data_IF_410244154378
#
_entry.id   IF_410244154378
#
_cell.length_a   1.000
_cell.length_b   1.000
_cell.length_c   1.000
_cell.angle_alpha   90.00
_cell.angle_beta   90.00
_cell.angle_gamma   90.00
#
_symmetry.space_group_name_H-M   'P 1'
#
loop_
_entity.id
_entity.type
_entity.pdbx_description
1 polymer ?
#
# COMPACT_ATOMS: atom_id res chain seq x y z
N UNK A 1 -16.92 13.27 -24.77
CA UNK A 1 -16.28 13.83 -23.69
C UNK A 1 -14.84 12.89 -23.95
N UNK A 2 -13.60 13.59 -24.28
CA UNK A 2 -12.58 12.31 -24.29
C UNK A 2 -12.01 12.60 -23.10
N UNK A 3 -12.05 11.33 -22.34
CA UNK A 3 -10.66 11.40 -20.76
C UNK A 3 -9.59 11.19 -21.53
N UNK A 4 -8.95 12.32 -20.65
CA UNK A 4 -7.66 12.71 -20.66
C UNK A 4 -7.17 12.00 -19.89
N UNK A 5 -6.02 11.11 -20.01
CA UNK A 5 -5.01 10.61 -19.60
C UNK A 5 -4.32 11.76 -18.64
N UNK A 6 -4.09 11.22 -17.20
CA UNK A 6 -3.49 11.57 -16.22
C UNK A 6 -2.09 11.14 -16.53
N UNK A 7 -0.91 12.39 -16.66
CA UNK A 7 0.04 12.40 -16.70
C UNK A 7 1.06 12.07 -15.65
N UNK A 8 2.11 10.59 -15.81
CA UNK A 8 2.60 9.70 -14.99
C UNK A 8 3.27 10.68 -13.98
N UNK A 9 3.55 11.62 -14.36
CA UNK A 9 3.96 12.59 -12.69
C UNK A 9 3.28 12.89 -12.08
N UNK A 10 2.56 13.37 -12.65
CA UNK A 10 0.49 13.90 -11.84
C UNK A 10 0.69 12.75 -10.78
N UNK A 11 -0.03 11.15 -11.69
CA UNK A 11 0.32 10.11 -10.73
C UNK A 11 0.85 10.20 -9.89
N UNK A 12 1.88 9.83 -9.76
CA UNK A 12 3.24 9.14 -9.11
C UNK A 12 3.17 10.66 -7.96
N UNK A 13 2.76 12.12 -8.08
CA UNK A 13 2.98 12.79 -6.81
C UNK A 13 1.45 12.75 -6.07
N UNK A 14 0.07 12.15 -7.05
CA UNK A 14 -1.09 11.67 -5.93
C UNK A 14 -0.78 10.52 -5.54
N UNK A 15 0.02 9.33 -5.53
CA UNK A 15 0.10 8.12 -5.05
C UNK A 15 1.36 8.59 -3.51
N UNK A 16 2.14 9.41 -3.86
CA UNK A 16 2.58 9.89 -2.84
C UNK A 16 2.13 10.64 -1.63
N UNK A 17 1.05 11.51 -2.12
CA UNK A 17 -0.25 11.96 -1.14
C UNK A 17 -0.71 10.76 -0.53
N UNK A 18 -1.56 10.10 -1.53
CA UNK A 18 -2.37 9.21 -0.63
C UNK A 18 -1.72 7.82 0.68
N UNK A 19 -0.43 7.51 -0.27
CA UNK A 19 0.65 6.76 0.79
C UNK A 19 0.72 7.71 1.80
N UNK A 20 1.21 8.68 1.84
CA UNK A 20 1.54 9.29 3.12
C UNK A 20 0.28 9.80 4.56
N UNK A 21 -1.39 10.15 3.58
CA UNK A 21 -2.34 10.41 4.28
C UNK A 21 -3.06 8.65 4.95
N UNK A 22 -2.41 7.72 3.82
CA UNK A 22 -2.35 6.30 4.69
C UNK A 22 -2.18 5.88 5.67
N UNK A 23 -0.29 6.19 5.84
CA UNK A 23 0.14 6.23 6.14
C UNK A 23 0.01 6.81 8.24
N UNK A 24 -0.21 7.70 8.36
CA UNK A 24 -1.24 8.99 8.74
C UNK A 24 -2.22 8.12 9.48
N UNK A 25 -3.53 8.02 9.33
CA UNK A 25 -4.22 7.41 10.03
C UNK A 25 -4.24 5.90 10.19
N UNK A 26 -3.50 5.07 9.52
CA UNK A 26 -3.49 3.65 10.20
C UNK A 26 -1.99 4.01 11.37
N UNK A 27 -1.23 4.65 11.42
CA UNK A 27 -0.52 4.88 12.67
C UNK A 27 -1.33 5.42 13.93
N UNK A 28 -2.34 6.20 13.69
CA UNK A 28 -3.23 6.73 14.45
C UNK A 28 -3.95 5.77 15.21
N UNK A 29 -4.25 5.07 14.95
CA UNK A 29 -5.18 3.55 15.11
C UNK A 29 -4.79 2.11 15.64
N UNK A 30 -3.23 2.33 14.96
CA UNK A 30 -2.34 0.98 14.79
C UNK A 30 -2.43 0.60 16.04
N UNK A 31 -2.65 -1.16 16.70
CA UNK A 31 -2.26 -1.30 18.16
C UNK A 31 -0.92 -2.59 17.93
N UNK A 32 -0.09 -2.67 18.63
CA UNK A 32 0.70 -3.85 18.67
C UNK A 32 0.47 -4.60 19.23
N UNK A 33 0.82 -5.45 17.63
CA UNK A 33 0.50 -6.66 17.46
C UNK A 33 -1.10 -7.18 16.80
N UNK A 34 -1.54 -5.80 16.33
CA UNK A 34 -2.80 -5.71 15.16
C UNK A 34 -2.63 -5.58 13.89
N UNK A 35 -3.72 -5.64 13.40
CA UNK A 35 -3.63 -5.63 11.82
C UNK A 35 -3.49 -3.80 11.18
N UNK A 36 -2.87 -3.24 10.32
CA UNK A 36 -3.14 -2.16 9.79
C UNK A 36 -4.57 -2.15 9.21
N UNK A 37 -4.82 -1.01 9.83
CA UNK A 37 -6.22 -0.82 9.10
C UNK A 37 -5.86 0.09 7.75
N UNK A 38 -6.58 -0.40 7.05
CA UNK A 38 -6.67 0.49 5.55
C UNK A 38 -8.10 0.80 5.04
N UNK A 39 -7.88 1.74 4.20
CA UNK A 39 -9.03 2.54 4.02
C UNK A 39 -9.31 1.70 2.41
N UNK A 40 -10.77 1.47 2.18
CA UNK A 40 -11.30 1.66 0.81
C UNK A 40 -10.78 2.31 -0.10
N UNK A 41 -10.50 3.44 0.04
CA UNK A 41 -9.61 4.30 -1.00
C UNK A 41 -8.50 4.32 -1.17
N UNK A 42 -7.32 3.72 -0.09
CA UNK A 42 -6.16 3.13 -0.91
C UNK A 42 -6.58 1.69 -1.89
N UNK A 43 -7.62 1.09 -1.13
CA UNK A 43 -7.57 -0.58 -1.60
C UNK A 43 -7.83 -0.42 -2.67
N UNK A 44 -8.93 -0.10 -3.52
CA UNK A 44 -9.30 0.89 -4.97
C UNK A 44 -8.17 1.01 -5.90
N UNK A 45 -7.71 2.24 -5.46
CA UNK A 45 -6.19 2.69 -5.62
C UNK A 45 -5.01 1.69 -6.15
N UNK A 46 -5.01 0.47 -5.49
CA UNK A 46 -4.10 -0.48 -4.87
C UNK A 46 -4.64 -1.45 -6.33
N UNK A 47 -6.03 -1.96 -6.32
CA UNK A 47 -6.64 -2.98 -7.15
C UNK A 47 -6.78 -2.14 -8.60
N UNK A 48 -6.85 -1.21 -8.65
CA UNK A 48 -6.85 -0.48 -9.96
C UNK A 48 -5.77 -0.36 -10.38
N UNK A 49 -4.35 0.06 -9.70
CA UNK A 49 -2.79 -0.15 -10.07
C UNK A 49 -2.22 -1.79 -10.76
N UNK A 50 -3.17 -2.31 -9.50
CA UNK A 50 -2.70 -3.94 -9.57
C UNK A 50 -2.93 -4.47 -11.57
N UNK A 51 -4.43 -4.27 -11.92
CA UNK A 51 -4.25 -4.79 -13.21
C UNK A 51 -3.83 -3.89 -14.33
N UNK A 52 -3.80 -2.32 -14.17
CA UNK A 52 -3.00 -1.58 -15.14
C UNK A 52 -1.31 -1.86 -14.92
N UNK A 53 -0.34 -1.70 -14.23
CA UNK A 53 0.64 -2.08 -13.87
C UNK A 53 1.08 -2.53 -12.58
N UNK A 54 1.32 -3.65 -11.92
CA UNK A 54 1.44 -4.82 -10.52
C UNK A 54 2.57 -4.32 -10.34
N UNK A 55 3.69 -3.91 -10.63
CA UNK A 55 4.96 -3.32 -10.46
C UNK A 55 5.06 -1.91 -9.63
N UNK A 56 3.82 -0.50 -10.24
CA UNK A 56 3.64 0.43 -9.51
C UNK A 56 2.78 0.20 -8.38
N UNK A 57 1.64 -0.93 -8.23
CA UNK A 57 1.39 -1.30 -7.48
C UNK A 57 1.74 -2.17 -6.25
N UNK A 58 2.87 -2.89 -6.47
CA UNK A 58 4.12 -3.10 -5.52
C UNK A 58 4.51 -1.97 -4.95
N UNK A 59 5.06 -1.34 -6.03
CA UNK A 59 6.09 -0.20 -5.39
C UNK A 59 5.08 0.34 -4.54
N UNK A 60 3.85 0.80 -4.78
CA UNK A 60 3.08 1.79 -3.82
C UNK A 60 3.00 1.05 -2.27
N UNK A 61 3.11 -0.02 -2.04
CA UNK A 61 2.89 -0.78 -0.79
C UNK A 61 4.39 -0.76 -0.28
N UNK A 62 5.37 -1.08 -0.99
CA UNK A 62 6.52 -0.50 -0.84
C UNK A 62 6.69 0.84 0.16
N UNK A 63 6.64 1.82 -0.55
CA UNK A 63 6.32 3.13 -0.12
C UNK A 63 5.70 3.23 1.49
N UNK A 64 4.82 2.87 1.28
CA UNK A 64 3.44 2.99 2.27
C UNK A 64 4.33 1.94 3.89
N UNK A 65 4.74 0.58 3.37
CA UNK A 65 5.52 0.36 4.78
C UNK A 65 6.45 1.05 5.02
N UNK A 66 6.82 1.80 4.04
CA UNK A 66 8.61 2.29 4.51
C UNK A 66 8.33 3.94 5.28
N UNK A 67 7.09 4.18 4.89
CA UNK A 67 6.24 5.53 5.77
C UNK A 67 5.78 5.14 6.84
N UNK A 68 5.07 3.89 7.41
CA UNK A 68 4.78 3.72 8.41
C UNK A 68 6.33 3.14 9.55
N UNK A 69 7.15 2.97 8.87
CA UNK A 69 8.44 2.25 9.56
C UNK A 69 9.60 2.94 10.00
N UNK A 70 9.48 4.30 8.51
CA UNK A 70 11.03 4.99 8.83
C UNK A 70 10.59 6.15 8.55
N UNK A 71 10.03 6.32 7.58
CA UNK A 71 9.89 8.16 7.50
C UNK A 71 8.72 8.78 7.75
N UNK A 72 7.79 8.53 8.02
CA UNK A 72 6.72 9.09 8.76
C UNK A 72 7.09 9.85 10.61
N UNK A 73 6.57 10.85 10.86
CA UNK A 73 7.04 11.48 12.13
C UNK A 73 6.49 10.67 13.41
N UNK A 74 5.42 9.89 13.06
CA UNK A 74 4.76 8.51 14.08
C UNK A 74 5.40 7.48 13.80
N UNK A 75 6.23 7.24 12.93
CA UNK A 75 6.69 5.96 12.66
C UNK A 75 6.89 5.12 13.46
N UNK A 76 6.39 3.63 13.19
CA UNK A 76 6.16 2.55 14.30
C UNK A 76 7.44 1.34 13.41
N UNK A 77 8.58 0.87 14.21
CA UNK A 77 9.38 -0.29 13.45
C UNK A 77 8.91 -1.22 13.56
N UNK A 78 7.86 -2.15 14.60
CA UNK A 78 7.39 -3.06 14.98
C UNK A 78 6.34 -3.24 13.84
N UNK A 79 5.79 -2.28 12.99
CA UNK A 79 4.68 -2.57 11.64
C UNK A 79 5.28 -3.34 11.35
N UNK A 80 4.94 -4.53 10.60
CA UNK A 80 5.73 -5.27 9.40
C UNK A 80 4.87 -5.36 8.50
N UNK A 81 5.41 -6.28 6.90
CA UNK A 81 4.71 -6.40 6.21
C UNK A 81 3.54 -7.41 6.01
N UNK A 82 3.55 -8.08 6.86
CA UNK A 82 2.87 -9.19 7.01
C UNK A 82 1.47 -8.37 8.01
N UNK A 83 1.97 -7.41 8.73
CA UNK A 83 0.49 -6.76 9.47
C UNK A 83 -0.51 -5.26 8.20
N UNK A 84 0.83 -5.10 7.69
CA UNK A 84 0.14 -4.91 5.96
C UNK A 84 -1.04 -5.40 5.34
N UNK A 85 -0.39 -6.93 5.22
CA UNK A 85 -0.83 -7.65 4.10
C UNK A 85 -1.77 -8.53 5.03
N UNK A 86 -2.32 -8.43 6.20
CA UNK A 86 -3.37 -8.66 6.73
C UNK A 86 -4.86 -7.95 7.02
N UNK A 87 -4.04 -6.68 6.75
CA UNK A 87 -4.94 -5.37 6.36
C UNK A 87 -5.26 -5.02 5.12
N UNK A 88 -5.15 -5.67 4.28
CA UNK A 88 -5.76 -5.08 2.84
C UNK A 88 -6.80 -5.98 2.19
N UNK A 89 -6.76 -7.18 2.61
CA UNK A 89 -8.18 -8.22 1.88
C UNK A 89 -9.10 -6.92 2.51
N UNK A 90 -9.82 -6.34 3.95
CA UNK A 90 -11.15 -5.61 4.05
C UNK A 90 -11.32 -4.82 2.87
N UNK A 91 -10.10 -4.03 2.48
CA UNK A 91 -10.15 -2.84 1.56
C UNK A 91 -10.18 -3.19 0.15
N UNK A 92 -10.30 -4.31 -0.37
CA UNK A 92 -10.25 -4.84 -1.64
C UNK A 92 -12.04 -5.45 -2.12
N UNK A 93 -12.82 -4.33 -1.80
CA UNK A 93 -13.95 -5.00 -2.11
C UNK A 93 -14.14 -5.19 -3.88
N UNK A 94 -14.65 -6.49 -4.15
CA UNK A 94 -14.96 -6.96 -5.35
C UNK A 94 -13.43 -7.29 -5.92
N UNK A 95 -12.45 -7.73 -5.52
CA UNK A 95 -11.84 -8.25 -5.76
C UNK A 95 -11.84 -9.80 -5.00
N UNK A 96 -11.72 -10.70 -6.29
CA UNK A 96 -12.15 -12.06 -5.32
C UNK A 96 -10.79 -12.67 -4.92
N UNK A 97 -11.17 -13.69 -3.68
CA UNK A 97 -10.11 -14.29 -3.08
C UNK A 97 -9.08 -14.53 -3.34
N UNK A 98 -9.18 -15.59 -4.76
CA UNK A 98 -7.80 -15.93 -5.47
C UNK A 98 -6.71 -14.88 -5.96
N UNK A 99 -7.49 -13.93 -5.92
CA UNK A 99 -6.92 -12.74 -7.13
C UNK A 99 -5.87 -11.93 -5.60
N UNK A 100 -6.67 -11.95 -4.57
CA UNK A 100 -6.43 -11.57 -2.95
C UNK A 100 -5.42 -12.17 -2.89
N UNK A 101 -4.94 -13.23 -2.77
CA UNK A 101 -3.96 -14.11 -2.63
C UNK A 101 -3.11 -13.83 -3.39
N UNK A 102 -2.89 -14.19 -4.72
CA UNK A 102 -1.67 -13.81 -5.25
C UNK A 102 -1.51 -12.27 -5.38
N UNK A 103 -2.07 -11.53 -5.13
CA UNK A 103 -1.52 -10.39 -5.05
C UNK A 103 -0.74 -10.55 -3.18
N UNK A 104 -1.16 -11.15 -2.10
CA UNK A 104 -0.59 -11.20 -1.09
C UNK A 104 0.98 -11.52 -1.50
N UNK A 105 1.23 -13.24 -1.87
CA UNK A 105 2.23 -13.44 -2.65
C UNK A 105 2.80 -13.07 -2.85
N UNK A 106 2.64 -12.48 -3.87
CA UNK A 106 3.42 -11.04 -5.08
C UNK A 106 4.13 -10.55 -4.16
N UNK A 107 3.40 -9.56 -3.21
CA UNK A 107 3.74 -8.36 -2.43
C UNK A 107 5.02 -8.94 -1.43
N UNK A 108 4.71 -10.34 -0.88
CA UNK A 108 5.49 -10.89 0.14
C UNK A 108 6.65 -11.20 -0.40
N UNK A 109 6.83 -11.59 -1.86
CA UNK A 109 8.26 -11.78 -2.51
C UNK A 109 8.65 -10.68 -3.01
N UNK A 110 8.26 -9.44 -3.26
CA UNK A 110 8.77 -8.50 -3.73
C UNK A 110 8.65 -7.42 -2.69
N UNK A 111 7.88 -6.86 -2.37
CA UNK A 111 7.94 -5.42 -1.13
C UNK A 111 9.26 -5.65 -0.53
N UNK A 112 9.82 -6.68 -0.06
CA UNK A 112 10.82 -6.76 0.65
C UNK A 112 12.14 -5.98 -0.12
N UNK A 113 12.31 -6.47 -1.35
CA UNK A 113 13.46 -5.97 -2.26
C UNK A 113 13.66 -4.15 -1.95
N UNK A 114 12.50 -3.75 -2.54
CA UNK A 114 12.64 -2.28 -2.18
C UNK A 114 12.86 -1.08 -0.85
N UNK A 115 12.32 -2.14 0.12
CA UNK A 115 12.25 -1.38 1.65
C UNK A 115 13.61 -2.00 2.61
N UNK A 116 14.74 -2.83 2.00
CA UNK A 116 15.84 -3.15 2.32
C UNK A 116 16.96 -2.16 1.71
N UNK A 117 16.62 -1.77 0.87
CA UNK A 117 17.70 -0.67 0.40
C UNK A 117 17.65 1.02 1.27
N UNK A 118 17.04 1.11 2.41
CA UNK A 118 16.84 2.08 3.34
C UNK A 118 18.18 2.21 4.68
N UNK A 119 18.81 0.44 5.10
CA UNK A 119 19.41 0.23 5.42
C UNK A 119 20.80 1.13 5.18
#
# INVERSE_FOLDING_TARGET
MGTRETPDHILDQLLVGLVFYEAELTLMHFEPGGTALISDAFGDVFAWLWRENPAKATMMVADYLAELRFYHHNANRTLGLEAVLEGLPPSLRGVPPEEVAAMQDTLRRDVPMYVSQGD
#
